data_IF_959277768457
#
_entry.id   IF_959277768457
#
_cell.length_a   1.000
_cell.length_b   1.000
_cell.length_c   1.000
_cell.angle_alpha   90.00
_cell.angle_beta   90.00
_cell.angle_gamma   90.00
#
_symmetry.space_group_name_H-M   'P 1'
#
loop_
_entity.id
_entity.type
_entity.pdbx_description
1 polymer ?
#
# COMPACT_ATOMS: atom_id res chain seq x y z
N UNK A 1 16.90 -6.63 -25.19
CA UNK A 1 18.37 -6.35 -26.21
C UNK A 1 18.38 -6.62 -27.41
N UNK A 2 18.87 -5.61 -28.67
CA UNK A 2 18.68 -5.81 -29.82
C UNK A 2 20.22 -5.64 -30.62
N UNK A 3 20.33 -6.44 -32.06
CA UNK A 3 21.33 -6.31 -32.73
C UNK A 3 20.63 -6.40 -33.79
N UNK A 4 21.51 -5.40 -34.79
CA UNK A 4 20.79 -5.12 -36.09
C UNK A 4 22.29 -5.67 -36.84
N UNK A 5 21.90 -6.38 -37.66
CA UNK A 5 23.19 -7.01 -39.27
C UNK A 5 22.63 -6.02 -40.05
N UNK A 6 23.48 -6.28 -41.22
CA UNK A 6 23.07 -6.18 -43.26
C UNK A 6 21.47 -6.71 -43.32
N UNK A 7 21.16 -7.99 -42.93
CA UNK A 7 19.98 -8.65 -43.27
C UNK A 7 19.49 -8.85 -42.40
N UNK A 8 19.27 -8.81 -41.14
CA UNK A 8 18.70 -9.31 -40.19
C UNK A 8 18.20 -8.34 -38.82
N UNK A 9 17.22 -7.97 -38.07
CA UNK A 9 16.96 -7.29 -36.87
C UNK A 9 16.68 -8.69 -35.73
N UNK A 10 17.91 -8.79 -34.72
CA UNK A 10 17.39 -9.28 -33.58
C UNK A 10 16.86 -8.98 -32.00
N UNK A 11 16.17 -9.78 -31.92
CA UNK A 11 15.47 -9.26 -30.30
C UNK A 11 15.88 -10.00 -28.98
N UNK A 12 16.36 -9.50 -28.11
CA UNK A 12 16.00 -10.58 -26.96
C UNK A 12 15.04 -9.87 -25.73
N UNK A 13 14.03 -10.08 -25.64
CA UNK A 13 13.29 -9.32 -24.20
C UNK A 13 13.73 -10.26 -23.28
N UNK A 14 14.41 -9.74 -22.24
CA UNK A 14 14.74 -10.29 -20.94
C UNK A 14 13.74 -10.14 -19.52
N UNK A 15 14.03 -10.78 -18.63
CA UNK A 15 12.85 -10.44 -17.65
C UNK A 15 14.02 -9.86 -16.67
N UNK A 16 13.86 -9.25 -15.56
CA UNK A 16 14.21 -8.63 -14.15
C UNK A 16 15.71 -9.15 -13.91
N UNK A 17 15.72 -10.73 -13.78
CA UNK A 17 16.96 -11.28 -13.47
C UNK A 17 17.65 -11.71 -14.78
N UNK A 18 17.84 -10.83 -15.73
CA UNK A 18 18.38 -11.57 -16.98
C UNK A 18 17.96 -12.65 -17.94
N UNK A 19 16.58 -13.54 -17.23
CA UNK A 19 16.20 -14.77 -18.08
C UNK A 19 15.40 -14.28 -19.03
N UNK A 20 15.76 -14.55 -20.40
CA UNK A 20 15.34 -14.27 -21.84
C UNK A 20 13.99 -15.11 -21.59
N UNK A 21 13.08 -14.20 -21.97
CA UNK A 21 11.35 -14.16 -21.65
C UNK A 21 10.73 -14.07 -23.40
N UNK A 22 11.46 -13.87 -24.23
CA UNK A 22 11.18 -14.04 -25.57
C UNK A 22 11.82 -13.04 -26.59
N UNK A 23 12.00 -13.76 -28.27
CA UNK A 23 12.78 -13.88 -29.19
C UNK A 23 12.22 -13.11 -30.39
N UNK A 24 12.93 -12.30 -30.79
CA UNK A 24 12.71 -11.89 -32.20
C UNK A 24 13.51 -11.62 -32.99
N UNK A 25 12.57 -12.17 -34.27
CA UNK A 25 14.04 -12.36 -35.67
C UNK A 25 13.34 -11.99 -36.41
N UNK A 26 13.63 -10.72 -37.82
CA UNK A 26 13.44 -10.45 -38.74
C UNK A 26 14.54 -9.87 -40.09
N UNK A 27 13.85 -11.16 -40.75
CA UNK A 27 15.09 -10.96 -42.01
C UNK A 27 14.28 -9.68 -43.09
N UNK A 28 14.74 -8.15 -43.32
CA UNK A 28 15.52 -7.46 -44.09
C UNK A 28 15.18 -7.56 -45.76
N UNK A 29 15.82 -8.34 -45.60
CA UNK A 29 15.54 -9.08 -47.36
C UNK A 29 14.45 -9.65 -47.99
N UNK A 30 13.31 -10.02 -47.32
CA UNK A 30 11.78 -10.51 -47.45
C UNK A 30 11.10 -9.93 -46.77
N UNK A 31 11.63 -8.95 -45.95
CA UNK A 31 9.91 -8.40 -45.45
C UNK A 31 10.93 -7.20 -44.68
N UNK A 32 10.74 -5.78 -45.42
CA UNK A 32 11.19 -4.82 -44.90
C UNK A 32 10.75 -3.81 -43.97
N UNK A 33 9.48 -4.18 -43.76
CA UNK A 33 8.72 -3.71 -43.01
C UNK A 33 8.97 -4.47 -41.12
N UNK A 34 9.42 -5.44 -40.97
CA UNK A 34 9.75 -6.50 -39.97
C UNK A 34 8.31 -7.30 -39.49
N UNK A 35 7.32 -7.66 -40.02
CA UNK A 35 6.02 -7.59 -39.82
C UNK A 35 6.22 -9.11 -39.40
N UNK A 36 6.61 -10.31 -40.24
CA UNK A 36 6.48 -11.94 -39.25
C UNK A 36 8.36 -11.90 -38.74
N UNK A 37 8.12 -12.31 -37.58
CA UNK A 37 8.97 -12.51 -36.42
C UNK A 37 9.41 -14.57 -36.81
N UNK A 38 10.25 -14.37 -37.36
CA UNK A 38 11.16 -16.23 -37.70
C UNK A 38 11.49 -16.73 -36.59
N UNK A 39 11.91 -15.97 -35.44
CA UNK A 39 12.95 -16.74 -34.35
C UNK A 39 12.49 -18.18 -34.27
N UNK A 40 11.05 -18.26 -33.92
CA UNK A 40 10.49 -20.01 -33.67
C UNK A 40 10.65 -20.58 -34.23
N UNK A 41 10.96 -20.70 -36.01
CA UNK A 41 10.92 -21.24 -36.84
C UNK A 41 12.40 -22.32 -36.90
N UNK A 42 12.10 -23.66 -36.62
CA UNK A 42 13.16 -24.57 -36.46
C UNK A 42 14.26 -24.54 -37.45
N UNK A 43 13.94 -24.02 -38.57
CA UNK A 43 15.02 -23.77 -39.33
C UNK A 43 15.91 -22.35 -38.85
N UNK A 44 15.62 -21.91 -38.40
CA UNK A 44 16.66 -20.70 -37.77
C UNK A 44 17.21 -20.78 -36.92
N UNK A 45 16.89 -22.12 -35.71
CA UNK A 45 17.74 -22.31 -34.49
C UNK A 45 19.15 -21.62 -34.73
N UNK A 46 19.68 -22.26 -35.55
CA UNK A 46 21.29 -21.98 -35.64
C UNK A 46 21.81 -20.51 -35.48
N UNK A 47 20.81 -19.91 -36.39
CA UNK A 47 20.97 -18.40 -36.86
C UNK A 47 20.70 -17.89 -35.64
N UNK A 48 19.77 -17.93 -34.52
CA UNK A 48 19.29 -17.45 -33.75
C UNK A 48 20.42 -17.87 -32.54
N UNK A 49 20.77 -19.07 -32.20
CA UNK A 49 22.17 -18.97 -31.60
C UNK A 49 23.31 -18.29 -31.80
N UNK A 50 23.61 -18.17 -33.06
CA UNK A 50 24.75 -17.12 -33.91
C UNK A 50 24.45 -15.73 -32.79
N UNK A 51 23.39 -15.31 -33.29
CA UNK A 51 22.57 -14.03 -33.14
C UNK A 51 22.99 -13.74 -31.57
N UNK A 52 22.36 -14.27 -30.97
CA UNK A 52 22.28 -14.14 -29.08
C UNK A 52 24.19 -14.17 -28.98
N UNK A 53 24.83 -14.98 -29.68
CA UNK A 53 26.62 -14.75 -28.82
C UNK A 53 26.83 -13.63 -29.32
N UNK A 54 26.67 -12.83 -30.48
CA UNK A 54 27.11 -11.88 -30.77
C UNK A 54 26.42 -10.76 -29.90
N UNK A 55 25.60 -10.83 -30.22
CA UNK A 55 24.74 -9.95 -29.08
C UNK A 55 25.47 -10.37 -27.45
N UNK A 56 25.86 -11.37 -27.11
CA UNK A 56 26.21 -11.03 -25.42
C UNK A 56 27.82 -10.93 -25.58
N UNK A 57 28.89 -10.85 -26.69
CA UNK A 57 29.88 -10.30 -26.73
C UNK A 57 29.98 -9.26 -26.61
N UNK A 58 28.82 -8.26 -27.01
CA UNK A 58 28.93 -6.79 -27.02
C UNK A 58 29.25 -6.00 -27.81
N UNK A 59 29.22 -4.68 -27.91
CA UNK A 59 30.08 -3.68 -29.35
C UNK A 59 31.01 -3.72 -29.75
N UNK A 60 32.26 -4.17 -29.00
CA UNK A 60 33.08 -3.97 -28.72
C UNK A 60 33.45 -5.64 -29.63
N UNK A 61 33.14 -6.55 -29.91
CA UNK A 61 33.30 -7.72 -30.60
C UNK A 61 32.63 -7.40 -32.02
N UNK A 62 31.79 -6.52 -31.66
CA UNK A 62 30.85 -6.01 -33.58
C UNK A 62 31.92 -5.08 -34.45
N UNK A 63 33.33 -4.44 -33.86
CA UNK A 63 33.58 -3.64 -34.74
C UNK A 63 34.11 -4.06 -35.78
N UNK A 64 34.45 -3.88 -36.84
CA UNK A 64 35.79 -4.37 -38.37
C UNK A 64 36.73 -4.81 -37.79
N UNK A 65 37.45 -5.49 -38.69
CA UNK A 65 38.14 -6.23 -38.84
C UNK A 65 39.30 -5.14 -38.51
N UNK A 66 40.78 -4.57 -37.97
CA UNK A 66 41.75 -3.77 -37.72
C UNK A 66 40.80 -2.35 -36.98
N UNK A 67 39.85 -2.42 -36.78
CA UNK A 67 38.94 -1.15 -36.05
C UNK A 67 39.00 -1.37 -34.96
N UNK A 68 39.87 -0.63 -34.23
CA UNK A 68 39.95 -0.43 -32.51
C UNK A 68 39.03 1.03 -32.39
N UNK A 69 38.29 0.68 -31.17
CA UNK A 69 37.50 1.99 -30.69
C UNK A 69 37.85 2.23 -29.15
N UNK A 70 38.55 3.14 -28.80
CA UNK A 70 39.24 3.54 -27.59
C UNK A 70 38.05 3.96 -26.57
N UNK A 71 36.92 3.66 -26.85
CA UNK A 71 36.01 3.74 -25.80
C UNK A 71 35.55 3.31 -25.10
N UNK A 72 36.13 3.80 -23.04
CA UNK A 72 35.55 2.77 -21.98
C UNK A 72 34.13 3.19 -21.99
N UNK A 73 33.30 3.26 -22.84
CA UNK A 73 31.84 2.92 -22.05
C UNK A 73 31.37 1.41 -21.33
N UNK A 74 30.78 1.69 -20.30
CA UNK A 74 30.96 0.27 -19.64
C UNK A 74 29.29 -0.51 -20.14
N UNK A 75 29.35 -1.44 -20.33
CA UNK A 75 28.15 -2.44 -20.80
C UNK A 75 27.05 -2.06 -20.00
N UNK A 76 26.14 -1.98 -20.94
CA UNK A 76 25.05 -1.21 -20.33
C UNK A 76 24.64 -1.80 -18.93
N UNK A 77 23.95 -1.09 -17.75
CA UNK A 77 23.49 -1.96 -16.78
C UNK A 77 22.79 -2.82 -16.78
N UNK A 78 22.71 -3.71 -15.90
CA UNK A 78 21.35 -4.89 -15.88
C UNK A 78 20.14 -3.52 -16.09
N UNK A 79 19.32 -4.33 -16.21
CA UNK A 79 17.76 -3.36 -16.17
C UNK A 79 17.82 -3.37 -14.20
N UNK A 80 17.53 -2.29 -13.56
CA UNK A 80 17.28 -1.78 -12.93
C UNK A 80 15.50 -1.53 -12.89
N UNK A 81 14.54 -2.30 -11.58
CA UNK A 81 13.66 -1.34 -11.68
C UNK A 81 12.95 -0.22 -11.47
N UNK A 82 12.60 0.58 -12.26
CA UNK A 82 12.62 1.95 -12.59
C UNK A 82 11.43 2.39 -11.21
N UNK A 83 11.20 1.42 -10.25
CA UNK A 83 11.12 2.10 -8.98
C UNK A 83 12.08 3.58 -8.31
N UNK A 84 11.99 4.59 -7.80
CA UNK A 84 12.27 5.11 -7.12
C UNK A 84 12.43 3.70 -5.98
N UNK A 85 13.54 3.82 -5.42
CA UNK A 85 12.85 3.52 -3.95
C UNK A 85 13.00 4.53 -3.58
N UNK A 86 11.16 4.91 -3.42
CA UNK A 86 10.61 5.53 -2.64
C UNK A 86 10.97 4.68 -1.33
N UNK A 87 11.93 5.34 -0.47
CA UNK A 87 11.68 5.01 0.94
C UNK A 87 10.47 4.46 0.99
N UNK A 88 10.11 3.59 1.63
CA UNK A 88 9.03 2.76 2.22
C UNK A 88 9.08 3.93 3.34
N UNK A 89 8.62 4.77 3.48
CA UNK A 89 7.94 5.79 4.71
C UNK A 89 6.90 5.11 4.58
N UNK A 90 6.49 4.07 5.40
CA UNK A 90 6.12 4.06 6.45
C UNK A 90 4.81 4.77 6.84
N UNK A 91 4.08 5.33 6.14
CA UNK A 91 3.35 6.84 5.95
C UNK A 91 2.77 6.71 7.25
N UNK A 92 3.97 6.95 8.19
CA UNK A 92 3.00 7.65 9.65
C UNK A 92 2.48 8.88 9.31
N UNK A 93 0.82 8.43 9.14
CA UNK A 93 0.11 9.69 9.47
C UNK A 93 -0.84 9.52 10.70
N UNK A 94 -0.80 10.86 11.15
CA UNK A 94 -1.09 11.24 12.69
C UNK A 94 -2.25 12.54 11.90
N UNK A 95 -3.62 11.71 12.23
CA UNK A 95 -4.90 12.13 12.35
C UNK A 95 -5.08 13.06 13.86
N UNK A 96 -5.47 14.53 13.42
CA UNK A 96 -6.50 15.57 14.52
C UNK A 96 -7.63 15.42 14.24
N UNK A 97 -9.10 14.98 15.31
CA UNK A 97 -10.12 14.89 15.04
C UNK A 97 -10.80 16.44 14.20
N UNK A 98 -10.87 16.33 12.69
CA UNK A 98 -11.33 17.64 12.66
C UNK A 98 -12.98 16.91 12.22
N UNK A 99 -13.43 16.86 13.25
CA UNK A 99 -15.68 16.64 12.85
C UNK A 99 -16.37 17.80 12.16
N UNK A 100 -16.44 17.68 11.00
CA UNK A 100 -17.45 18.72 10.40
C UNK A 100 -18.69 18.66 11.27
N UNK A 101 -19.09 17.90 12.02
CA UNK A 101 -20.57 17.81 13.01
C UNK A 101 -20.78 17.70 14.50
N UNK A 102 -19.37 18.23 15.21
CA UNK A 102 -18.83 18.75 16.11
C UNK A 102 -18.32 19.52 16.98
N UNK A 103 -19.58 20.37 17.11
CA UNK A 103 -18.29 21.85 17.52
C UNK A 103 -18.25 21.89 19.26
N UNK A 104 -17.52 23.20 19.41
CA UNK A 104 -17.02 22.98 20.92
C UNK A 104 -17.87 23.08 22.31
N UNK A 105 -19.59 23.11 21.99
CA UNK A 105 -20.38 22.93 22.64
C UNK A 105 -20.69 21.75 22.57
N UNK A 106 -21.03 21.16 24.00
CA UNK A 106 -21.67 19.76 24.08
C UNK A 106 -23.27 19.56 23.39
N UNK A 107 -22.87 19.11 22.62
CA UNK A 107 -24.18 18.46 21.55
C UNK A 107 -25.36 17.41 22.55
N UNK A 108 -25.70 17.49 22.81
CA UNK A 108 -26.45 16.14 23.38
C UNK A 108 -27.28 15.47 22.10
N UNK A 109 -26.41 14.49 21.89
CA UNK A 109 -27.08 13.63 20.81
C UNK A 109 -27.65 12.50 21.36
N UNK A 110 -28.72 12.38 21.46
CA UNK A 110 -29.99 11.06 22.20
C UNK A 110 -28.61 9.76 22.62
N UNK A 111 -28.47 9.76 24.06
CA UNK A 111 -27.75 8.98 24.55
C UNK A 111 -26.53 9.34 24.79
N UNK A 112 -25.69 9.82 24.24
CA UNK A 112 -24.29 10.47 25.03
C UNK A 112 -23.88 12.16 24.56
N UNK A 113 -22.87 12.51 24.73
CA UNK A 113 -22.39 13.60 24.45
C UNK A 113 -20.86 13.51 23.94
N UNK A 114 -20.79 14.86 22.45
CA UNK A 114 -19.73 14.56 21.74
C UNK A 114 -19.15 16.04 22.21
N UNK A 115 -18.07 16.25 22.54
CA UNK A 115 -17.36 17.39 22.14
C UNK A 115 -16.13 17.34 21.26
N UNK A 116 -15.85 18.19 20.36
CA UNK A 116 -14.26 18.27 20.45
C UNK A 116 -14.03 19.67 20.98
N UNK A 117 -12.91 19.69 21.81
CA UNK A 117 -12.26 20.75 22.55
C UNK A 117 -10.49 20.33 22.63
N UNK A 118 -10.31 21.48 22.32
CA UNK A 118 -8.47 21.43 22.47
C UNK A 118 -8.04 20.61 21.00
N UNK A 119 -8.58 20.07 19.98
CA UNK A 119 -8.28 18.85 19.51
C UNK A 119 -8.59 17.51 19.57
N UNK A 120 -8.84 17.94 21.01
CA UNK A 120 -9.53 16.09 21.58
C UNK A 120 -10.84 15.88 21.25
N UNK A 121 -11.20 14.83 20.88
CA UNK A 121 -12.62 14.07 20.59
C UNK A 121 -12.60 13.87 22.09
N UNK A 122 -13.61 14.35 22.91
CA UNK A 122 -14.52 13.99 24.04
C UNK A 122 -15.37 13.15 23.70
N UNK A 123 -15.51 12.36 24.49
CA UNK A 123 -16.50 11.39 24.82
C UNK A 123 -17.19 10.84 25.86
N UNK A 124 -18.56 11.36 26.08
CA UNK A 124 -19.34 10.80 27.27
C UNK A 124 -20.24 10.40 27.38
N UNK A 125 -20.27 8.64 27.75
CA UNK A 125 -21.31 8.04 27.84
C UNK A 125 -21.73 7.63 28.45
N UNK A 126 -22.42 8.48 29.68
CA UNK A 126 -23.11 8.75 30.24
C UNK A 126 -24.58 8.48 30.79
N UNK A 127 -24.86 7.91 29.15
CA UNK A 127 -26.64 8.13 28.41
C UNK A 127 -27.03 6.74 27.96
N UNK A 128 -28.06 6.47 28.36
CA UNK A 128 -28.67 5.07 27.57
C UNK A 128 -28.74 5.51 25.82
N UNK A 129 -28.14 5.15 25.26
CA UNK A 129 -28.32 5.58 24.00
C UNK A 129 -29.12 3.98 23.68
N UNK A 130 -29.61 3.97 22.36
CA UNK A 130 -30.60 2.26 22.07
C UNK A 130 -30.21 2.45 20.60
N UNK A 131 -29.00 2.74 20.38
CA UNK A 131 -28.57 2.26 18.49
C UNK A 131 -27.23 3.03 18.99
N UNK A 132 -26.00 2.12 18.22
CA UNK A 132 -25.06 2.56 17.09
C UNK A 132 -24.50 3.47 16.92
N UNK A 133 -23.96 4.48 16.86
CA UNK A 133 -23.32 5.53 16.85
C UNK A 133 -21.96 5.54 15.88
N UNK A 134 -21.80 6.04 14.78
CA UNK A 134 -20.36 6.05 14.21
C UNK A 134 -19.77 7.18 14.42
N UNK A 135 -17.82 7.29 15.02
CA UNK A 135 -17.29 7.98 15.06
C UNK A 135 -16.60 8.31 13.64
N UNK A 136 -16.81 8.54 12.72
CA UNK A 136 -15.97 8.51 11.50
C UNK A 136 -14.06 9.23 11.55
N UNK A 137 -13.30 9.06 11.04
CA UNK A 137 -12.00 9.39 11.34
C UNK A 137 -11.64 9.09 9.97
N UNK A 138 -12.10 10.07 8.76
CA UNK A 138 -11.89 10.35 7.47
C UNK A 138 -10.57 10.02 7.22
N UNK A 139 -9.91 10.48 5.68
CA UNK A 139 -8.63 10.98 4.77
C UNK A 139 -7.44 10.18 5.20
N UNK A 140 -7.44 9.04 6.27
CA UNK A 140 -5.98 8.42 6.18
C UNK A 140 -5.16 8.06 5.08
N UNK A 141 -6.14 7.35 4.01
CA UNK A 141 -4.94 7.07 3.22
C UNK A 141 -3.81 6.47 3.21
N UNK A 142 -3.86 5.75 4.29
CA UNK A 142 -2.59 5.05 4.64
C UNK A 142 -2.54 3.55 3.77
N UNK A 143 -1.30 3.23 3.47
CA UNK A 143 -1.19 1.77 2.87
C UNK A 143 -1.28 0.85 3.79
N UNK A 144 -2.27 -0.36 3.87
CA UNK A 144 -2.33 -1.37 4.50
C UNK A 144 -1.41 -2.69 4.04
N UNK A 145 -0.95 -2.87 5.38
CA UNK A 145 0.26 -4.18 5.14
C UNK A 145 -0.37 -5.33 6.61
N UNK A 146 0.10 -6.33 6.76
CA UNK A 146 0.02 -7.21 7.52
C UNK A 146 0.68 -6.74 8.87
N UNK A 147 1.82 -6.11 9.10
CA UNK A 147 2.69 -5.39 9.37
C UNK A 147 1.99 -3.83 10.39
N UNK A 148 1.06 -3.44 9.60
CA UNK A 148 0.19 -2.16 10.33
C UNK A 148 -0.34 -2.33 11.44
N UNK A 149 -0.19 -0.99 12.26
CA UNK A 149 -0.65 -0.89 13.68
C UNK A 149 -1.48 -0.19 13.65
N UNK A 150 -2.03 0.35 14.55
CA UNK A 150 -3.22 1.42 15.16
C UNK A 150 -2.78 1.54 16.63
N UNK A 151 -2.45 3.23 16.17
CA UNK A 151 -1.85 3.71 18.02
C UNK A 151 -2.65 4.70 18.43
N UNK A 152 -3.41 4.03 19.70
CA UNK A 152 -4.34 5.08 20.35
C UNK A 152 -3.98 5.66 21.22
N UNK A 153 -3.89 7.12 21.86
CA UNK A 153 -3.88 7.92 22.33
C UNK A 153 -5.16 8.08 23.19
N UNK A 154 -5.39 7.43 24.76
CA UNK A 154 -6.59 8.01 25.06
C UNK A 154 -6.68 7.87 26.56
N UNK A 155 -7.44 8.73 27.42
CA UNK A 155 -7.97 8.77 27.88
C UNK A 155 -9.38 8.19 28.74
N UNK A 156 -9.39 7.71 30.31
CA UNK A 156 -10.65 7.66 30.86
C UNK A 156 -10.58 8.08 31.85
N UNK A 157 -11.77 9.05 32.30
CA UNK A 157 -11.97 9.94 33.24
C UNK A 157 -12.13 8.67 34.61
N UNK A 158 -13.08 7.70 34.45
CA UNK A 158 -13.54 6.97 35.48
C UNK A 158 -12.66 5.77 35.38
N UNK A 159 -12.75 5.18 36.77
CA UNK A 159 -12.01 3.79 36.93
C UNK A 159 -12.10 2.48 36.22
N UNK A 160 -13.56 2.30 35.36
CA UNK A 160 -13.97 1.27 34.51
C UNK A 160 -12.95 0.88 33.47
N UNK A 161 -12.59 0.06 32.75
CA UNK A 161 -12.41 -0.23 31.46
C UNK A 161 -13.30 -0.47 30.61
N UNK A 162 -12.76 0.27 29.61
CA UNK A 162 -13.65 0.76 28.48
C UNK A 162 -13.58 -0.34 27.28
N UNK A 163 -14.74 -1.18 26.36
CA UNK A 163 -14.69 -1.69 25.52
C UNK A 163 -15.06 -0.85 24.60
N UNK A 164 -14.03 -0.46 23.05
CA UNK A 164 -14.41 0.29 22.03
C UNK A 164 -14.44 -0.90 21.28
N UNK A 165 -15.96 -0.71 20.11
CA UNK A 165 -15.87 -1.14 19.04
C UNK A 165 -15.71 -0.27 17.61
N UNK A 166 -14.44 -1.07 16.61
CA UNK A 166 -14.38 -0.18 15.70
C UNK A 166 -14.38 -1.02 14.17
N UNK A 167 -14.60 -0.79 13.22
CA UNK A 167 -13.95 -1.02 11.79
C UNK A 167 -13.29 -0.24 10.69
N UNK A 168 -12.77 -0.77 9.80
CA UNK A 168 -11.79 -0.26 9.01
C UNK A 168 -12.33 -0.28 7.87
N UNK A 169 -12.40 1.07 7.08
CA UNK A 169 -13.28 1.17 5.57
C UNK A 169 -11.95 1.85 4.26
N UNK A 170 -12.20 1.16 3.33
CA UNK A 170 -11.22 1.98 1.76
C UNK A 170 -12.78 1.64 0.92
N UNK A 171 -13.11 3.52 0.86
CA UNK A 171 -13.86 3.89 -0.27
C UNK A 171 -15.03 3.34 -0.21
N UNK A 172 -15.81 2.66 -0.79
CA UNK A 172 -16.83 1.87 -0.52
C UNK A 172 -17.30 0.67 0.12
N UNK A 173 -15.86 0.05 0.70
CA UNK A 173 -15.66 -1.27 0.98
C UNK A 173 -15.47 -1.08 2.84
N UNK A 174 -16.23 -2.05 3.59
CA UNK A 174 -16.40 -1.83 4.93
C UNK A 174 -16.00 -2.90 5.53
N UNK A 175 -15.68 -3.05 6.95
CA UNK A 175 -15.14 -4.10 7.49
C UNK A 175 -15.55 -4.85 8.43
N UNK A 176 -15.45 -5.97 9.05
CA UNK A 176 -16.17 -6.96 9.74
C UNK A 176 -15.75 -5.54 11.23
N UNK A 177 -16.75 -5.76 12.25
CA UNK A 177 -17.08 -4.69 13.30
C UNK A 177 -15.83 -6.09 14.47
N UNK A 178 -15.01 -4.99 14.88
CA UNK A 178 -13.66 -5.96 15.39
C UNK A 178 -13.99 -5.03 16.75
N UNK A 179 -13.81 -4.97 17.80
CA UNK A 179 -13.84 -4.99 19.63
C UNK A 179 -12.31 -4.98 20.07
N UNK A 180 -11.87 -3.60 21.18
CA UNK A 180 -10.88 -3.81 22.17
C UNK A 180 -11.52 -2.97 23.19
N UNK A 181 -10.66 -3.75 24.43
CA UNK A 181 -10.79 -3.13 25.55
C UNK A 181 -9.82 -2.29 25.99
N UNK A 182 -10.07 -1.18 26.44
CA UNK A 182 -9.39 0.13 27.29
C UNK A 182 -9.22 0.25 28.52
N UNK A 183 -8.25 -0.73 29.20
CA UNK A 183 -7.96 -0.43 30.37
C UNK A 183 -8.81 0.70 30.79
N UNK A 184 -8.88 1.34 32.48
CA UNK A 184 -8.77 2.42 33.09
C UNK A 184 -7.27 3.38 33.14
N UNK A 185 -7.08 4.26 32.50
CA UNK A 185 -6.46 5.28 32.93
C UNK A 185 -6.45 6.32 34.31
N UNK A 186 -7.33 6.18 34.77
CA UNK A 186 -7.95 6.85 36.24
C UNK A 186 -6.99 8.70 35.95
N UNK A 187 -7.96 9.40 34.51
CA UNK A 187 -7.08 10.26 34.12
C UNK A 187 -5.92 10.70 33.67
N UNK A 188 -4.75 9.89 33.48
CA UNK A 188 -3.90 9.67 32.85
C UNK A 188 -3.96 9.40 31.70
N UNK A 189 -3.01 9.77 30.43
CA UNK A 189 -3.08 9.95 28.86
C UNK A 189 -2.26 7.74 29.15
N UNK A 190 -3.23 7.71 28.65
CA UNK A 190 -2.24 5.94 27.73
C UNK A 190 -2.08 5.74 26.17
N UNK A 191 -1.11 4.88 25.83
CA UNK A 191 -1.11 4.82 24.45
C UNK A 191 -1.62 2.80 24.47
N UNK A 192 -2.33 2.91 23.59
CA UNK A 192 -2.93 1.70 23.20
C UNK A 192 -2.32 1.05 21.45
N UNK A 193 -1.46 -0.02 21.68
CA UNK A 193 -1.20 -0.57 20.34
C UNK A 193 -1.97 -1.53 19.38
N UNK A 194 -2.51 -1.71 18.58
CA UNK A 194 -4.07 -2.35 17.77
C UNK A 194 -2.66 -3.16 16.85
N UNK A 195 -2.89 -4.51 16.48
CA UNK A 195 -2.31 -4.87 15.47
C UNK A 195 -3.84 -5.06 14.23
N UNK A 196 -3.38 -4.61 13.48
CA UNK A 196 -4.51 -4.84 12.22
C UNK A 196 -4.18 -5.74 11.08
N UNK A 197 -2.92 -6.54 11.34
CA UNK A 197 -3.12 -7.95 10.79
C UNK A 197 -4.08 -9.03 10.36
N UNK A 198 -5.18 -9.10 11.73
CA UNK A 198 -6.00 -9.99 11.47
C UNK A 198 -7.13 -9.59 10.71
N UNK A 199 -7.30 -8.07 10.95
CA UNK A 199 -8.33 -7.24 9.94
C UNK A 199 -7.90 -7.79 8.49
N UNK A 200 -6.31 -7.05 8.47
CA UNK A 200 -6.00 -6.80 7.03
C UNK A 200 -5.83 -8.02 6.19
N UNK A 201 -5.74 -9.25 6.93
CA UNK A 201 -5.55 -10.44 6.11
C UNK A 201 -7.30 -10.93 6.12
N UNK A 202 -8.20 -11.29 6.80
CA UNK A 202 -9.21 -11.30 6.39
C UNK A 202 -10.38 -10.80 5.28
N UNK A 203 -9.16 -9.33 5.26
CA UNK A 203 -10.03 -8.43 3.63
C UNK A 203 -9.41 -9.05 2.65
N UNK A 204 -8.04 -9.16 2.73
CA UNK A 204 -7.22 -9.90 1.36
C UNK A 204 -8.17 -10.99 0.50
N UNK A 205 -8.48 -11.70 1.46
CA UNK A 205 -9.30 -12.98 1.22
C UNK A 205 -10.73 -12.42 0.26
N UNK A 206 -10.94 -11.43 0.82
CA UNK A 206 -12.42 -11.05 0.23
C UNK A 206 -12.88 -9.72 -0.59
N UNK A 207 -12.02 -8.85 -0.53
CA UNK A 207 -11.92 -7.71 -1.64
C UNK A 207 -10.77 -7.57 -2.21
N UNK A 208 -10.36 -8.28 -2.89
CA UNK A 208 -9.32 -8.67 -3.82
C UNK A 208 -8.06 -7.49 -3.81
N UNK A 209 -8.49 -6.05 -3.83
CA UNK A 209 -7.38 -5.11 -3.44
C UNK A 209 -7.75 -4.09 -3.11
N UNK A 210 -8.18 -3.98 -1.36
CA UNK A 210 -7.95 -2.98 -0.76
C UNK A 210 -6.12 -2.35 -0.71
N UNK A 211 -6.17 -1.28 -1.67
CA UNK A 211 -4.49 -1.11 -1.59
C UNK A 211 -4.01 0.04 -0.11
N UNK A 212 -5.19 0.57 0.47
CA UNK A 212 -4.43 1.58 1.36
C UNK A 212 -6.30 1.84 2.74
N UNK A 213 -5.78 1.56 3.98
CA UNK A 213 -7.21 2.35 4.82
C UNK A 213 -7.43 3.91 4.20
N UNK A 214 -8.38 3.84 4.29
CA UNK A 214 -8.93 5.12 3.89
C UNK A 214 -9.85 5.63 5.02
N UNK A 215 -10.52 5.21 6.19
CA UNK A 215 -11.01 5.83 7.25
C UNK A 215 -11.20 4.40 8.43
N UNK A 216 -11.38 4.91 9.51
CA UNK A 216 -11.87 4.50 10.81
C UNK A 216 -12.91 4.82 11.36
N UNK A 217 -13.64 4.08 11.44
CA UNK A 217 -15.00 3.93 12.28
C UNK A 217 -15.39 3.48 13.25
N UNK A 218 -15.18 4.25 14.89
CA UNK A 218 -15.60 3.84 15.80
C UNK A 218 -16.65 3.64 16.54
N UNK A 219 -17.43 2.57 16.97
CA UNK A 219 -18.71 2.40 16.95
C UNK A 219 -19.04 1.75 18.27
N UNK A 220 -20.04 2.63 19.37
CA UNK A 220 -19.93 2.87 20.58
C UNK A 220 -21.49 1.87 21.11
N UNK A 221 -21.52 0.79 21.29
CA UNK A 221 -22.66 -0.22 21.91
C UNK A 221 -22.97 0.55 23.04
N UNK A 222 -24.35 0.98 23.23
CA UNK A 222 -24.71 1.84 24.78
C UNK A 222 -25.19 0.85 25.75
N UNK A 223 -25.47 -1.11 25.14
CA UNK A 223 -26.35 -1.54 26.13
C UNK A 223 -24.69 -2.42 26.95
N UNK A 224 -23.69 -2.46 26.49
CA UNK A 224 -22.65 -2.74 27.38
C UNK A 224 -22.73 -1.28 28.39
N UNK A 225 -22.81 -1.59 29.48
CA UNK A 225 -22.45 -0.49 30.64
C UNK A 225 -21.26 0.62 31.12
N UNK A 226 -21.43 1.12 29.59
CA UNK A 226 -20.10 2.35 29.74
C UNK A 226 -20.48 3.35 30.62
N UNK A 227 -20.05 3.62 31.93
CA UNK A 227 -19.96 4.72 32.71
C UNK A 227 -18.59 5.60 32.48
N UNK A 228 -18.64 6.41 31.83
CA UNK A 228 -17.21 6.47 31.48
C UNK A 228 -17.08 7.92 30.55
N UNK A 229 -15.96 8.78 30.51
CA UNK A 229 -15.45 9.52 29.66
C UNK A 229 -14.25 9.16 28.92
N UNK A 230 -14.31 9.31 27.61
CA UNK A 230 -13.09 8.50 27.06
C UNK A 230 -12.43 10.13 26.17
N UNK A 231 -11.56 10.45 26.24
CA UNK A 231 -10.77 11.35 25.73
C UNK A 231 -10.05 10.62 24.87
N UNK A 232 -9.95 10.59 23.32
CA UNK A 232 -9.30 10.48 22.21
C UNK A 232 -7.97 11.78 21.91
N UNK A 233 -6.31 11.85 22.11
CA UNK A 233 -6.00 12.71 22.10
C UNK A 233 -5.39 12.44 20.35
N UNK A 234 -5.15 11.47 19.80
CA UNK A 234 -4.11 11.13 18.74
C UNK A 234 -4.65 9.68 17.71
N UNK A 235 -4.66 9.65 16.44
CA UNK A 235 -4.86 8.51 15.85
C UNK A 235 -3.61 8.14 15.05
N UNK A 236 -2.88 7.57 15.17
CA UNK A 236 -1.50 6.84 14.05
C UNK A 236 -1.93 5.66 13.62
N UNK A 237 -1.42 5.46 12.43
CA UNK A 237 -1.56 4.26 11.31
C UNK A 237 -0.05 4.16 11.25
N UNK A 238 0.73 3.25 11.53
CA UNK A 238 1.93 2.95 10.31
C UNK A 238 1.98 1.49 10.29
#
# INVERSE_FOLDING_TARGET
>A
YSLRTADYRYTEWRLSDGKIDSIELYDHRKDAIERINIAYKKENESLVNELSQKLNAGWKAALPEGIENNSNNPVAPPHVKWSKKKNKFIKKKIMTFESTDVTDLWTRVEGYQLSVKDQLLHIDVEHDANYWKKIQVGDLNVKATNNSVLKLAYKTIDNQPLTVAYHISSGDNWGELSSISLPSTNGEIQEITIPLASDISKWEDKFEKMKSIGEIIFCINPKEQFKGTLVLESLTIE
#
